data_IF_007675294509
#
_entry.id   IF_007675294509
#
_cell.length_a   1.000
_cell.length_b   1.000
_cell.length_c   1.000
_cell.angle_alpha   90.00
_cell.angle_beta   90.00
_cell.angle_gamma   90.00
#
_symmetry.space_group_name_H-M   'P 1'
#
loop_
_entity.id
_entity.type
_entity.pdbx_description
1 polymer ?
#
# COMPACT_ATOMS: atom_id res chain seq x y z
N UNK A 1 14.38 -25.39 -7.22
CA UNK A 1 14.97 -24.09 -7.59
C UNK A 1 13.64 -23.48 -7.03
N UNK A 2 13.98 -22.89 -5.60
CA UNK A 2 12.72 -21.50 -5.69
C UNK A 2 13.20 -20.03 -6.25
N UNK A 3 11.82 -20.22 -7.11
CA UNK A 3 11.90 -19.23 -7.61
C UNK A 3 11.69 -18.29 -7.14
N UNK A 4 11.67 -17.57 -6.42
CA UNK A 4 10.85 -16.22 -5.68
C UNK A 4 10.74 -15.11 -6.20
N UNK A 5 9.95 -14.63 -7.22
CA UNK A 5 10.28 -13.51 -7.61
C UNK A 5 9.32 -12.37 -6.78
N UNK A 6 9.78 -11.76 -6.39
CA UNK A 6 9.57 -10.04 -5.18
C UNK A 6 9.46 -9.42 -6.41
N UNK A 7 8.30 -8.76 -6.06
CA UNK A 7 7.34 -7.90 -7.01
C UNK A 7 7.97 -5.72 -5.93
N UNK A 8 9.19 -5.69 -6.02
CA UNK A 8 9.16 -4.10 -5.40
C UNK A 8 8.67 -3.23 -6.02
N UNK A 9 7.39 -2.41 -5.40
CA UNK A 9 7.35 -0.76 -5.81
C UNK A 9 7.36 0.15 -5.10
N UNK A 10 7.84 1.41 -5.51
CA UNK A 10 7.99 2.35 -5.26
C UNK A 10 7.58 3.62 -5.33
N UNK A 11 6.74 4.41 -4.35
CA UNK A 11 6.02 5.32 -4.07
C UNK A 11 6.38 6.76 -3.92
N UNK A 12 6.10 7.68 -4.13
CA UNK A 12 6.27 9.58 -3.58
C UNK A 12 5.54 10.47 -4.31
N UNK A 13 5.75 11.65 -3.55
CA UNK A 13 4.66 12.64 -3.61
C UNK A 13 5.03 12.75 -5.21
N UNK A 14 6.07 13.04 -5.45
CA UNK A 14 6.76 13.79 -6.74
C UNK A 14 6.43 12.90 -8.05
N UNK A 15 6.67 11.16 -7.64
CA UNK A 15 6.41 10.26 -8.77
C UNK A 15 5.39 10.18 -10.16
N UNK A 16 5.16 9.26 -10.76
CA UNK A 16 4.43 9.40 -11.74
C UNK A 16 3.37 7.51 -12.03
N UNK A 17 2.12 8.01 -12.23
CA UNK A 17 1.76 6.58 -11.64
C UNK A 17 1.59 5.55 -13.32
N UNK A 18 2.12 6.27 -14.47
CA UNK A 18 2.32 5.76 -15.58
C UNK A 18 3.56 4.87 -15.77
N UNK A 19 4.42 5.41 -14.88
CA UNK A 19 5.80 4.32 -14.75
C UNK A 19 6.05 3.08 -14.03
N UNK A 20 7.06 2.38 -14.14
CA UNK A 20 6.96 1.01 -13.85
C UNK A 20 6.91 0.84 -11.81
N UNK A 21 6.86 1.98 -11.49
CA UNK A 21 7.23 2.08 -9.73
C UNK A 21 8.36 0.99 -9.48
N UNK A 22 9.54 1.68 -9.88
CA UNK A 22 11.04 1.20 -9.56
C UNK A 22 11.34 2.55 -8.75
N UNK A 23 12.33 1.83 -7.82
CA UNK A 23 13.67 3.04 -7.08
C UNK A 23 13.86 4.12 -7.49
N UNK A 24 14.41 4.13 -8.78
CA UNK A 24 14.56 5.15 -9.62
C UNK A 24 13.34 5.62 -10.65
N UNK A 25 12.04 4.99 -10.86
CA UNK A 25 11.30 5.80 -11.50
C UNK A 25 9.96 5.34 -10.60
N UNK A 26 9.78 6.05 -9.52
CA UNK A 26 8.36 5.58 -8.10
C UNK A 26 7.53 6.20 -8.93
N UNK A 27 5.96 5.50 -8.76
CA UNK A 27 5.11 6.10 -8.81
C UNK A 27 4.60 7.49 -7.64
N UNK A 28 2.99 8.07 -8.31
CA UNK A 28 2.71 8.50 -7.53
C UNK A 28 1.88 8.13 -6.29
N UNK A 29 1.10 7.25 -6.90
CA UNK A 29 -0.20 6.41 -6.01
C UNK A 29 -0.15 5.62 -5.84
N UNK A 30 -1.01 4.64 -4.93
CA UNK A 30 -1.23 3.09 -4.70
C UNK A 30 -2.14 2.74 -5.51
N UNK A 31 -2.80 3.28 -6.56
CA UNK A 31 -3.50 3.14 -7.63
C UNK A 31 -2.52 2.93 -8.80
N UNK A 32 -1.45 3.19 -9.12
CA UNK A 32 -0.58 3.14 -10.43
C UNK A 32 -1.07 1.51 -11.12
N UNK A 33 -1.10 1.27 -11.70
CA UNK A 33 -1.60 0.48 -12.98
C UNK A 33 -0.65 -1.07 -12.66
N UNK A 34 0.25 -0.78 -11.86
CA UNK A 34 1.37 -2.15 -12.19
C UNK A 34 1.20 -3.14 -10.62
N UNK A 35 0.92 -1.27 -9.21
CA UNK A 35 0.74 -1.63 -8.42
C UNK A 35 -0.37 -2.51 -8.22
N UNK A 36 -1.89 -1.94 -8.58
CA UNK A 36 -3.14 -2.71 -8.49
C UNK A 36 -3.28 -4.14 -9.46
N UNK A 37 -3.05 -4.30 -10.56
CA UNK A 37 -2.39 -5.25 -11.69
C UNK A 37 -1.68 -6.49 -10.66
N UNK A 38 -0.85 -5.94 -9.54
CA UNK A 38 0.15 -6.91 -9.01
C UNK A 38 -0.56 -7.22 -7.76
N UNK A 39 -0.99 -6.36 -7.14
CA UNK A 39 -1.25 -6.81 -5.34
C UNK A 39 -1.45 -8.16 -5.20
N UNK A 40 -2.38 -9.02 -5.63
CA UNK A 40 -3.18 -10.35 -5.52
C UNK A 40 -2.34 -11.05 -6.28
N UNK A 41 -1.30 -11.23 -7.03
CA UNK A 41 -0.52 -12.34 -7.81
C UNK A 41 0.11 -13.39 -6.81
N UNK A 42 0.73 -14.56 -7.17
CA UNK A 42 1.26 -15.39 -6.10
C UNK A 42 2.92 -14.54 -5.52
N UNK A 43 3.52 -14.13 -6.11
CA UNK A 43 4.58 -13.37 -5.79
C UNK A 43 4.92 -12.51 -4.30
N UNK A 44 5.80 -12.45 -3.70
CA UNK A 44 6.31 -11.43 -2.79
C UNK A 44 5.91 -10.31 -3.08
N UNK A 45 5.47 -9.18 -2.36
CA UNK A 45 4.66 -7.84 -2.96
C UNK A 45 4.79 -6.92 -2.14
N UNK A 46 6.05 -6.16 -2.08
CA UNK A 46 6.60 -4.79 -1.09
C UNK A 46 5.84 -3.42 -1.94
N UNK A 47 5.79 -2.28 -0.90
CA UNK A 47 5.55 -1.07 -1.29
C UNK A 47 6.37 -0.25 -0.70
N UNK A 48 6.97 0.59 -0.83
CA UNK A 48 8.28 1.29 -0.35
C UNK A 48 7.31 2.95 -0.75
N UNK A 49 7.02 3.23 0.38
CA UNK A 49 6.65 4.75 0.57
C UNK A 49 7.72 5.59 1.11
N UNK A 50 8.50 6.46 0.09
CA UNK A 50 9.72 7.16 0.29
C UNK A 50 8.93 8.44 1.28
N UNK A 51 8.45 9.25 0.87
CA UNK A 51 7.78 10.10 1.55
C UNK A 51 6.13 10.44 2.06
N UNK A 52 5.54 10.88 1.11
CA UNK A 52 4.38 10.72 0.78
C UNK A 52 3.52 9.85 -0.28
N UNK A 53 2.43 9.14 -0.03
CA UNK A 53 1.46 8.99 -1.33
C UNK A 53 -0.37 9.04 -1.31
N UNK A 54 -0.83 8.82 -2.26
CA UNK A 54 -2.41 8.95 -1.50
C UNK A 54 -2.77 7.49 -2.58
N UNK A 55 -4.31 6.90 -1.68
CA UNK A 55 -4.75 6.18 -2.28
C UNK A 55 -6.17 6.75 -2.70
N UNK A 56 -6.14 6.81 -3.93
CA UNK A 56 -7.23 7.51 -4.70
C UNK A 56 -8.87 6.83 -4.79
N UNK A 57 -8.41 5.42 -4.56
CA UNK A 57 -9.67 4.28 -4.30
C UNK A 57 -9.44 3.23 -3.47
N UNK A 58 -10.46 2.93 -3.03
CA UNK A 58 -10.44 1.37 -2.30
C UNK A 58 -9.24 0.55 -3.10
N UNK A 59 -8.45 0.01 -2.26
CA UNK A 59 -7.40 -1.60 -2.67
C UNK A 59 -8.24 -2.68 -1.94
N UNK A 60 -8.14 -3.30 -2.86
CA UNK A 60 -8.63 -4.37 -2.56
C UNK A 60 -7.84 -5.49 -2.01
N UNK A 61 -7.64 -6.16 -0.90
CA UNK A 61 -6.32 -7.31 -0.58
C UNK A 61 -7.16 -8.74 -0.32
N UNK A 62 -6.47 -9.82 -1.21
CA UNK A 62 -7.37 -11.17 -1.27
C UNK A 62 -5.99 -11.71 -1.06
N UNK A 63 -4.84 -11.81 -0.94
CA UNK A 63 -3.92 -12.99 -0.56
C UNK A 63 -3.39 -12.68 0.42
N UNK A 64 -3.50 -14.01 1.02
CA UNK A 64 -3.73 -14.54 2.71
C UNK A 64 -2.08 -14.55 2.71
N UNK A 65 -1.15 -15.34 1.32
CA UNK A 65 -0.09 -15.73 1.95
C UNK A 65 0.73 -15.66 0.01
N UNK A 66 1.77 -15.04 0.33
CA UNK A 66 2.72 -13.71 1.27
C UNK A 66 2.07 -12.91 1.52
N UNK A 67 1.95 -11.97 2.66
CA UNK A 67 1.67 -11.05 3.29
C UNK A 67 1.80 -9.96 2.34
N UNK A 68 1.00 -9.25 2.24
CA UNK A 68 1.01 -7.77 1.34
C UNK A 68 1.76 -6.41 2.17
N UNK A 69 2.85 -6.57 1.58
CA UNK A 69 4.11 -4.88 3.10
C UNK A 69 3.54 -4.02 2.34
N UNK A 70 3.50 -2.80 3.45
CA UNK A 70 3.61 -1.61 2.90
C UNK A 70 4.59 -1.05 3.94
N UNK A 71 5.46 -0.34 3.12
CA UNK A 71 6.82 0.09 4.70
C UNK A 71 7.58 1.24 4.20
N UNK A 72 7.40 2.06 5.36
CA UNK A 72 8.42 3.62 4.87
C UNK A 72 9.86 2.47 3.84
N UNK A 73 10.30 3.70 3.10
CA UNK A 73 11.40 3.66 2.43
C UNK A 73 12.79 3.54 3.10
N UNK A 74 14.00 2.98 3.46
CA UNK A 74 15.06 3.25 4.02
C UNK A 74 15.51 4.26 3.84
N UNK A 75 15.82 4.71 2.81
CA UNK A 75 16.45 5.82 1.92
C UNK A 75 16.11 7.12 2.29
N UNK A 76 14.71 7.54 2.78
CA UNK A 76 14.11 8.07 2.93
C UNK A 76 14.50 9.06 4.82
N UNK A 77 14.35 10.40 4.88
CA UNK A 77 14.84 10.69 5.72
C UNK A 77 14.01 10.95 6.59
N UNK A 78 12.47 10.74 6.50
CA UNK A 78 11.03 10.65 7.55
C UNK A 78 11.13 9.91 7.93
N UNK A 79 10.81 10.23 9.31
CA UNK A 79 10.41 8.83 10.42
C UNK A 79 9.26 7.83 10.01
N UNK A 80 8.51 8.29 9.15
CA UNK A 80 7.40 7.56 8.74
C UNK A 80 7.09 7.81 6.87
N UNK A 81 6.78 6.86 6.35
CA UNK A 81 5.91 6.74 4.92
C UNK A 81 4.46 7.30 5.31
N UNK A 82 3.82 7.99 4.56
CA UNK A 82 2.41 8.90 4.87
C UNK A 82 1.51 8.01 3.79
N UNK A 83 0.73 7.84 4.19
CA UNK A 83 -0.23 7.39 3.23
C UNK A 83 -1.63 8.10 3.19
N UNK A 84 -2.00 9.22 2.54
CA UNK A 84 -3.29 10.11 2.43
C UNK A 84 -4.43 9.03 2.03
N UNK A 85 -5.29 9.27 2.31
CA UNK A 85 -7.04 9.42 2.71
C UNK A 85 -7.54 10.28 2.37
N UNK A 86 -7.72 10.65 1.27
CA UNK A 86 -8.32 11.86 1.02
C UNK A 86 -9.72 11.90 0.17
N UNK A 87 -10.28 10.66 -0.41
CA UNK A 87 -11.28 10.46 -1.31
C UNK A 87 -11.66 10.11 -0.58
N UNK A 88 -13.77 10.32 -1.07
CA UNK A 88 -14.79 9.61 0.25
C UNK A 88 -14.53 8.28 -0.33
N UNK A 89 -14.98 7.18 0.74
CA UNK A 89 -15.78 5.80 0.56
C UNK A 89 -14.07 4.90 0.26
N UNK A 90 -13.33 5.34 0.64
CA UNK A 90 -11.83 5.09 0.17
C UNK A 90 -11.29 4.18 1.58
N UNK A 91 -10.78 3.59 0.88
CA UNK A 91 -10.10 2.76 2.63
C UNK A 91 -9.19 1.38 1.81
N UNK A 92 -8.28 0.25 2.34
CA UNK A 92 -8.24 -1.19 2.27
C UNK A 92 -9.18 -2.14 2.70
N UNK A 93 -9.83 -2.90 1.80
CA UNK A 93 -10.35 -4.16 1.64
C UNK A 93 -9.78 -5.13 1.51
N UNK A 94 -9.77 -5.65 2.72
CA UNK A 94 -9.06 -7.25 3.40
C UNK A 94 -9.54 -8.04 3.55
N UNK A 95 -9.36 -8.78 2.68
CA UNK A 95 -10.09 -10.63 3.12
C UNK A 95 -8.59 -11.52 3.33
N UNK A 96 -7.45 -11.13 2.56
CA UNK A 96 -5.92 -12.01 2.96
C UNK A 96 -5.48 -10.95 4.03
N UNK A 97 -3.91 -11.06 4.17
CA UNK A 97 -3.03 -10.23 4.95
C UNK A 97 -2.44 -9.33 3.99
N UNK A 98 -2.39 -8.28 5.20
CA UNK A 98 -1.85 -7.10 4.92
C UNK A 98 -0.46 -6.30 6.05
N UNK A 99 0.71 -6.33 5.91
CA UNK A 99 1.40 -5.44 6.73
C UNK A 99 1.59 -4.22 6.45
N UNK A 100 2.02 -2.76 7.81
CA UNK A 100 2.05 -1.73 7.65
C UNK A 100 3.09 -1.87 8.30
N UNK A 101 4.80 -1.76 7.64
CA UNK A 101 5.74 -0.92 8.81
C UNK A 101 6.01 0.40 8.88
N UNK A 102 6.01 1.05 9.72
CA UNK A 102 6.17 2.54 9.82
C UNK A 102 5.72 3.52 8.58
N UNK A 103 4.23 3.03 8.73
CA UNK A 103 3.52 3.79 8.10
C UNK A 103 2.53 4.80 8.75
N UNK A 104 2.55 6.02 8.29
CA UNK A 104 1.21 7.00 9.02
C UNK A 104 0.10 7.04 7.93
N UNK A 105 -0.76 6.49 8.62
CA UNK A 105 -2.16 6.77 7.59
C UNK A 105 -2.77 8.72 8.16
N UNK A 106 -3.10 9.30 7.01
CA UNK A 106 -3.49 10.67 7.33
C UNK A 106 -4.86 10.74 6.38
N UNK A 107 -5.78 10.52 7.27
CA UNK A 107 -7.66 10.67 6.82
C UNK A 107 -7.57 12.23 6.49
N UNK A 108 -7.91 12.91 5.53
CA UNK A 108 -8.16 14.15 5.46
C UNK A 108 -9.85 14.37 5.75
N UNK A 109 -10.28 15.56 5.97
CA UNK A 109 -11.78 15.78 6.12
C UNK A 109 -12.66 15.43 5.02
N UNK A 110 -12.32 14.93 3.69
CA UNK A 110 -13.31 14.64 2.56
C UNK A 110 -12.64 12.89 2.56
N UNK A 111 -12.00 12.47 3.47
CA UNK A 111 -11.70 11.14 3.47
C UNK A 111 -12.71 10.23 4.52
N UNK A 112 -12.99 9.44 4.07
CA UNK A 112 -13.85 8.00 4.35
C UNK A 112 -15.20 8.45 4.82
N UNK A 113 -16.67 8.45 4.64
CA UNK A 113 -17.58 8.59 4.92
C UNK A 113 -18.45 6.72 5.65
N UNK A 114 -17.67 5.71 5.44
CA UNK A 114 -17.93 4.75 6.36
C UNK A 114 -17.24 4.18 7.66
N UNK A 115 -16.83 5.33 8.45
CA UNK A 115 -16.04 4.94 10.04
C UNK A 115 -14.95 4.15 9.79
N UNK A 116 -14.20 3.71 8.64
CA UNK A 116 -12.95 2.87 8.37
C UNK A 116 -12.10 3.23 7.77
N UNK A 117 -10.96 3.00 7.54
CA UNK A 117 -9.74 3.13 7.16
C UNK A 117 -9.62 1.88 6.40
N UNK A 118 -9.34 0.58 7.11
CA UNK A 118 -9.33 -0.56 6.92
C UNK A 118 -10.66 -1.52 7.45
N UNK A 119 -11.10 -2.14 6.49
CA UNK A 119 -11.95 -3.37 6.68
C UNK A 119 -11.80 -4.56 6.43
N UNK A 120 -11.71 -5.39 7.74
CA UNK A 120 -11.53 -6.72 7.48
C UNK A 120 -13.15 -7.30 7.08
N UNK A 121 -13.29 -8.03 5.93
CA UNK A 121 -14.26 -8.25 5.50
C UNK A 121 -14.41 -9.90 5.18
N UNK A 122 -13.11 -10.62 5.85
CA UNK A 122 -13.16 -12.02 5.33
C UNK A 122 -12.64 -12.75 6.52
N UNK A 123 -12.88 -14.45 6.76
CA UNK A 123 -12.62 -15.51 8.00
C UNK A 123 -11.16 -15.27 8.20
N UNK A 124 -10.35 -14.79 7.21
CA UNK A 124 -8.91 -15.21 6.87
C UNK A 124 -8.40 -13.85 6.92
N UNK A 125 -8.79 -12.73 7.36
CA UNK A 125 -8.37 -11.56 7.26
C UNK A 125 -7.42 -11.07 8.36
N UNK A 126 -6.46 -10.64 8.13
CA UNK A 126 -5.03 -10.03 8.91
C UNK A 126 -4.64 -8.63 8.20
N UNK A 127 -4.52 -7.49 9.62
CA UNK A 127 -3.87 -6.38 9.45
C UNK A 127 -3.03 -6.09 10.64
N UNK A 128 -1.72 -6.48 9.77
CA UNK A 128 -0.81 -5.98 10.87
C UNK A 128 -0.10 -4.75 11.20
N UNK A 129 -0.05 -4.09 11.87
CA UNK A 129 0.26 -2.44 12.07
C UNK A 129 1.90 -2.98 13.18
N UNK A 130 3.05 -2.43 12.57
CA UNK A 130 4.19 -2.64 13.05
C UNK A 130 5.19 -1.29 13.07
N UNK A 131 5.53 -0.64 14.27
CA UNK A 131 5.80 0.52 14.69
C UNK A 131 5.00 1.83 13.97
N UNK A 132 3.92 1.75 15.25
CA UNK A 132 2.84 2.97 14.70
C UNK A 132 3.18 3.74 15.61
#
# INVERSE_FOLDING_TARGET
>A
FLDVSCLDYYVRESGIDTQTCTSSNPCKTLNANVIVNNINTADDYNVYIYDKTTLPSTLTITRISPVRRFAKDSTSLSSFGDIIINETNTYFNVTGSILFEKIKLVVSSEGTNDNYIMFGSGSSSEIELNDC
#
